data_IF_100671164306
#
_entry.id   IF_100671164306
#
_cell.length_a   1.000
_cell.length_b   1.000
_cell.length_c   1.000
_cell.angle_alpha   90.00
_cell.angle_beta   90.00
_cell.angle_gamma   90.00
#
_symmetry.space_group_name_H-M   'P 1'
#
loop_
_entity.id
_entity.type
_entity.pdbx_description
1 polymer ?
#
# COMPACT_ATOMS: atom_id res chain seq x y z
N UNK A 1 7.39 34.60 -13.28
CA UNK A 1 9.08 33.41 -13.36
C UNK A 1 8.60 31.55 -14.26
N UNK A 2 8.58 31.67 -15.01
CA UNK A 2 8.57 30.46 -16.25
C UNK A 2 9.63 29.44 -15.63
N UNK A 3 9.36 28.33 -14.79
CA UNK A 3 10.41 27.57 -14.15
C UNK A 3 10.31 26.47 -15.59
N UNK A 4 11.98 26.16 -16.03
CA UNK A 4 11.64 25.23 -17.65
C UNK A 4 11.25 23.75 -17.06
N UNK A 5 10.61 23.39 -17.53
CA UNK A 5 10.39 21.85 -17.19
C UNK A 5 11.64 21.34 -17.44
N UNK A 6 12.00 20.13 -16.50
CA UNK A 6 13.01 19.40 -16.96
C UNK A 6 13.26 18.59 -18.32
N UNK A 7 14.09 18.98 -19.35
CA UNK A 7 13.96 18.39 -20.60
C UNK A 7 15.44 17.39 -20.87
N UNK A 8 14.84 16.77 -19.98
CA UNK A 8 15.74 14.63 -19.80
C UNK A 8 15.25 14.58 -20.93
N UNK A 9 15.86 13.51 -21.44
CA UNK A 9 15.83 12.70 -22.49
C UNK A 9 14.24 11.53 -22.70
N UNK A 10 12.89 11.98 -23.25
CA UNK A 10 12.43 10.64 -23.21
C UNK A 10 12.50 9.37 -24.26
N UNK A 11 12.90 8.50 -22.84
CA UNK A 11 12.67 7.21 -23.28
C UNK A 11 11.67 6.19 -22.71
N UNK A 12 10.43 6.53 -23.01
CA UNK A 12 9.08 6.02 -22.66
C UNK A 12 8.77 6.10 -24.31
N UNK A 13 8.17 4.70 -24.34
CA UNK A 13 7.71 4.31 -25.82
C UNK A 13 5.76 4.07 -25.57
N UNK A 14 4.99 4.60 -26.13
CA UNK A 14 3.69 4.23 -26.20
C UNK A 14 3.49 2.87 -25.53
N UNK A 15 4.11 2.05 -26.01
CA UNK A 15 3.93 0.87 -25.86
C UNK A 15 4.26 0.61 -23.88
N UNK A 16 5.48 1.18 -23.76
CA UNK A 16 5.42 0.89 -22.31
C UNK A 16 4.61 1.70 -21.50
N UNK A 17 4.13 2.78 -21.71
CA UNK A 17 2.73 3.33 -20.88
C UNK A 17 1.34 2.54 -21.18
N UNK A 18 1.25 1.64 -22.06
CA UNK A 18 0.23 0.98 -22.72
C UNK A 18 0.45 -0.71 -21.71
N UNK A 19 2.00 -0.91 -21.20
CA UNK A 19 2.07 -2.03 -20.54
C UNK A 19 1.82 -1.86 -18.81
N UNK A 20 2.30 -0.42 -18.73
CA UNK A 20 1.74 0.31 -17.36
C UNK A 20 0.46 0.14 -16.87
N UNK A 21 -0.69 0.30 -17.92
CA UNK A 21 -1.87 0.66 -17.70
C UNK A 21 -2.70 -0.65 -17.61
N UNK A 22 -2.12 -1.79 -18.62
CA UNK A 22 -2.68 -2.71 -18.32
C UNK A 22 -2.41 -3.57 -17.10
N UNK A 23 -1.33 -3.43 -16.49
CA UNK A 23 -0.72 -3.98 -15.21
C UNK A 23 -1.54 -3.03 -13.94
N UNK A 24 -2.04 -1.72 -14.12
CA UNK A 24 -2.83 -1.30 -13.27
C UNK A 24 -4.48 -1.66 -13.14
N UNK A 25 -4.98 -1.65 -14.50
CA UNK A 25 -5.92 -2.68 -14.70
C UNK A 25 -6.58 -3.66 -13.57
N UNK A 26 -5.05 -4.57 -13.96
CA UNK A 26 -4.78 -5.75 -13.61
C UNK A 26 -4.75 -5.60 -12.08
N UNK A 27 -4.57 -4.93 -11.21
CA UNK A 27 -3.97 -4.38 -10.06
C UNK A 27 -5.44 -3.53 -9.36
N UNK A 28 -6.07 -2.99 -10.38
CA UNK A 28 -7.36 -2.94 -9.82
C UNK A 28 -8.37 -4.25 -9.31
N UNK A 29 -8.40 -4.84 -10.46
CA UNK A 29 -8.94 -5.98 -10.16
C UNK A 29 -8.47 -7.34 -9.14
N UNK A 30 -7.20 -6.72 -8.87
CA UNK A 30 -7.06 -7.45 -8.10
C UNK A 30 -7.19 -7.02 -6.31
N UNK A 31 -7.38 -5.45 -6.16
CA UNK A 31 -8.01 -4.95 -5.12
C UNK A 31 -9.35 -5.19 -4.72
N UNK A 32 -10.02 -5.02 -6.11
CA UNK A 32 -11.73 -5.75 -5.96
C UNK A 32 -12.02 -7.01 -5.65
N UNK A 33 -10.49 -8.26 -5.39
CA UNK A 33 -10.87 -8.99 -5.48
C UNK A 33 -10.23 -9.85 -3.62
N UNK A 34 -9.30 -8.68 -3.34
CA UNK A 34 -9.02 -8.58 -2.26
C UNK A 34 -10.51 -8.29 -0.65
N UNK A 35 -10.98 -6.82 -1.68
CA UNK A 35 -12.41 -6.42 -0.64
C UNK A 35 -13.71 -7.54 -0.90
N UNK A 36 -13.72 -8.11 -1.94
CA UNK A 36 -14.50 -9.36 -1.86
C UNK A 36 -14.43 -10.53 -0.84
N UNK A 37 -13.50 -11.04 -1.14
CA UNK A 37 -12.76 -11.96 -0.27
C UNK A 37 -12.95 -11.28 1.59
N UNK A 38 -12.41 -10.34 1.80
CA UNK A 38 -13.00 -9.63 3.46
C UNK A 38 -13.95 -9.18 3.41
N UNK A 39 -14.86 -8.81 2.59
CA UNK A 39 -16.59 -9.22 2.81
C UNK A 39 -16.93 -10.14 3.08
N UNK A 40 -16.57 -10.93 2.56
CA UNK A 40 -16.89 -12.73 2.59
C UNK A 40 -16.68 -13.22 3.32
N UNK A 41 -15.75 -13.00 4.45
CA UNK A 41 -14.76 -13.28 5.49
C UNK A 41 -15.86 -12.95 6.79
N UNK A 42 -15.89 -11.32 6.64
CA UNK A 42 -16.60 -10.54 7.85
C UNK A 42 -18.22 -10.85 7.66
N UNK A 43 -18.73 -11.40 6.86
CA UNK A 43 -20.01 -12.23 6.95
C UNK A 43 -20.07 -13.07 7.32
N UNK A 44 -19.16 -14.14 7.07
CA UNK A 44 -18.85 -15.66 8.36
C UNK A 44 -18.81 -15.29 9.62
N UNK A 45 -17.95 -13.97 9.75
CA UNK A 45 -17.72 -13.58 11.25
C UNK A 45 -18.88 -12.85 11.84
N UNK A 46 -20.48 -12.28 11.35
CA UNK A 46 -21.35 -11.35 11.86
C UNK A 46 -21.44 -11.64 13.11
N UNK A 47 -21.88 -10.55 13.91
CA UNK A 47 -22.33 -10.70 14.94
C UNK A 47 -21.19 -11.39 16.27
N UNK A 48 -19.57 -11.52 15.68
CA UNK A 48 -18.76 -12.06 16.48
C UNK A 48 -18.87 -10.87 18.05
N UNK A 49 -19.23 -9.96 18.33
CA UNK A 49 -18.72 -9.23 19.93
C UNK A 49 -20.11 -9.72 20.32
N UNK A 50 -20.99 -10.42 20.04
CA UNK A 50 -22.32 -10.93 20.76
C UNK A 50 -22.99 -9.79 20.98
N UNK A 51 -24.04 -9.54 21.85
CA UNK A 51 -25.20 -8.14 22.14
C UNK A 51 -25.55 -8.16 23.93
N UNK A 52 -24.01 -8.39 24.22
CA UNK A 52 -24.01 -7.81 25.64
C UNK A 52 -23.38 -6.08 25.65
N UNK A 53 -23.01 -5.96 27.05
CA UNK A 53 -22.52 -4.23 27.17
C UNK A 53 -21.12 -4.38 26.56
N UNK A 54 -20.70 -5.39 26.50
CA UNK A 54 -19.25 -5.14 26.00
C UNK A 54 -19.15 -4.90 24.54
N UNK A 55 -19.92 -6.40 23.73
CA UNK A 55 -20.15 -6.20 22.21
C UNK A 55 -20.53 -5.34 21.84
N UNK A 56 -21.61 -4.08 22.32
CA UNK A 56 -22.01 -2.91 22.08
C UNK A 56 -20.92 -1.98 22.14
N UNK A 57 -20.08 -1.94 23.45
CA UNK A 57 -19.08 -1.15 23.60
C UNK A 57 -17.49 -1.17 22.55
N UNK A 58 -17.77 -2.66 22.17
CA UNK A 58 -16.65 -2.78 21.15
C UNK A 58 -17.35 -2.61 19.58
N UNK A 59 -18.36 -2.72 19.35
CA UNK A 59 -19.22 -2.41 17.91
C UNK A 59 -18.75 -0.85 17.82
N UNK A 60 -18.86 -0.34 18.85
CA UNK A 60 -19.42 1.37 19.19
C UNK A 60 -18.10 1.95 17.96
N UNK A 61 -16.52 1.39 18.34
CA UNK A 61 -15.68 1.65 17.77
C UNK A 61 -15.36 0.76 16.41
N UNK A 62 -15.78 -0.12 16.17
CA UNK A 62 -15.32 -0.97 15.30
C UNK A 62 -16.03 -1.33 14.30
N UNK A 63 -17.15 -0.97 14.34
CA UNK A 63 -18.36 -1.25 13.31
C UNK A 63 -17.94 0.14 11.93
N UNK A 64 -17.81 1.72 12.31
CA UNK A 64 -17.82 2.87 11.71
C UNK A 64 -16.01 2.37 10.91
N UNK A 65 -15.17 2.18 11.88
CA UNK A 65 -14.17 1.67 11.13
C UNK A 65 -13.68 1.09 10.30
N UNK A 66 -14.31 -0.30 9.82
CA UNK A 66 -14.77 -0.97 8.96
C UNK A 66 -15.69 -0.28 8.16
N UNK A 67 -16.43 -0.11 8.38
CA UNK A 67 -17.20 0.91 7.07
C UNK A 67 -16.42 2.17 6.41
N UNK A 68 -15.55 2.86 7.36
CA UNK A 68 -14.25 3.39 6.81
C UNK A 68 -13.61 3.22 5.70
N UNK A 69 -12.91 1.50 6.23
CA UNK A 69 -12.37 1.03 5.01
C UNK A 69 -12.85 0.79 3.96
N UNK A 70 -14.03 0.08 3.51
CA UNK A 70 -14.51 -0.60 2.51
C UNK A 70 -14.95 0.89 1.44
N UNK A 71 -14.99 2.30 2.25
CA UNK A 71 -15.42 2.91 1.90
C UNK A 71 -14.04 3.67 0.88
N UNK A 72 -12.88 3.58 1.69
CA UNK A 72 -11.70 3.96 1.40
C UNK A 72 -10.92 2.90 0.15
N UNK A 73 -11.18 1.31 0.05
CA UNK A 73 -11.46 0.50 -0.64
C UNK A 73 -11.76 0.83 -1.99
N UNK A 74 -13.17 1.31 -2.28
CA UNK A 74 -13.96 1.94 -3.01
C UNK A 74 -13.11 2.56 -3.82
N UNK A 75 -12.85 3.75 -3.09
CA UNK A 75 -11.86 4.66 -3.87
C UNK A 75 -10.57 4.29 -4.39
N UNK A 76 -9.86 3.73 -3.36
CA UNK A 76 -8.47 2.91 -4.26
C UNK A 76 -8.77 2.45 -5.26
N UNK A 77 -9.53 1.51 -5.48
CA UNK A 77 -10.19 0.79 -6.45
C UNK A 77 -10.29 1.88 -7.68
N UNK A 78 -11.26 2.81 -7.43
CA UNK A 78 -11.87 3.76 -8.60
C UNK A 78 -10.01 4.48 -9.30
N UNK A 79 -9.06 5.41 -7.97
CA UNK A 79 -8.13 5.45 -8.63
C UNK A 79 -7.05 4.93 -8.98
N UNK A 80 -7.07 3.31 -8.86
CA UNK A 80 -6.09 2.02 -9.62
C UNK A 80 -6.56 2.19 -11.19
N UNK A 81 -8.29 2.20 -10.86
CA UNK A 81 -8.31 2.19 -12.30
C UNK A 81 -8.26 3.48 -13.49
N UNK A 82 -8.61 4.62 -13.20
CA UNK A 82 -8.28 6.34 -13.47
C UNK A 82 -7.37 6.81 -13.95
N UNK A 83 -5.91 5.49 -12.93
CA UNK A 83 -4.55 5.31 -13.70
C UNK A 83 -4.53 4.76 -14.78
N UNK A 84 -5.43 3.38 -15.24
CA UNK A 84 -4.68 2.58 -16.44
C UNK A 84 -5.08 3.71 -17.24
N UNK A 85 -6.69 4.01 -17.44
CA UNK A 85 -6.93 4.86 -18.15
C UNK A 85 -6.06 5.83 -18.63
N UNK A 86 -6.05 6.76 -17.79
CA UNK A 86 -5.15 8.08 -18.29
C UNK A 86 -3.40 7.71 -18.98
N UNK A 87 -3.02 6.38 -18.50
CA UNK A 87 -1.60 6.04 -19.15
C UNK A 87 -2.01 5.39 -20.69
N UNK A 88 -3.48 4.88 -20.63
CA UNK A 88 -3.39 4.72 -22.16
C UNK A 88 -3.81 5.57 -23.17
N UNK A 89 -4.42 6.91 -22.36
CA UNK A 89 -4.67 8.15 -23.09
C UNK A 89 -3.65 9.03 -23.42
N UNK A 90 -2.45 8.61 -22.07
CA UNK A 90 -1.25 9.89 -22.61
C UNK A 90 -0.17 8.59 -23.59
N UNK A 91 -0.44 7.31 -23.86
CA UNK A 91 -0.07 6.41 -25.07
C UNK A 91 -0.75 6.87 -26.66
N UNK A 92 -1.80 6.72 -26.44
CA UNK A 92 -2.50 7.33 -27.30
C UNK A 92 -2.43 8.81 -28.18
N UNK A 93 -2.27 9.39 -26.90
CA UNK A 93 -1.59 10.89 -27.25
C UNK A 93 -0.25 10.97 -28.07
N UNK A 94 0.54 10.28 -27.47
CA UNK A 94 1.92 10.01 -27.87
C UNK A 94 1.52 9.52 -29.65
N UNK A 95 0.87 8.75 -29.86
CA UNK A 95 0.65 7.96 -31.23
C UNK A 95 0.08 8.93 -32.07
N UNK A 96 -0.94 9.86 -31.70
CA UNK A 96 -1.95 10.72 -32.32
C UNK A 96 -0.39 11.94 -32.72
N UNK A 97 0.14 12.46 -32.01
CA UNK A 97 1.41 13.23 -32.00
C UNK A 97 2.51 13.03 -32.85
N UNK A 98 2.66 11.58 -33.00
CA UNK A 98 3.95 11.17 -33.91
C UNK A 98 3.27 11.17 -35.41
N UNK A 99 1.61 10.51 -35.35
CA UNK A 99 1.45 10.29 -36.81
C UNK A 99 1.19 11.60 -37.49
N UNK A 100 0.74 13.07 -36.69
CA UNK A 100 0.68 14.10 -36.98
C UNK A 100 1.85 14.87 -37.87
N UNK A 101 3.09 14.48 -37.16
CA UNK A 101 4.44 15.36 -36.74
C UNK A 101 5.56 14.56 -37.95
N UNK A 102 5.06 13.39 -38.42
CA UNK A 102 5.75 12.44 -39.19
C UNK A 102 4.96 12.12 -40.70
N UNK A 103 5.32 13.12 -41.65
CA UNK A 103 5.14 12.94 -43.41
C UNK A 103 5.12 11.44 -44.05
N UNK A 104 5.82 11.01 -43.26
CA UNK A 104 5.57 9.14 -43.63
C UNK A 104 4.41 8.16 -42.72
N UNK A 105 4.32 9.16 -41.65
CA UNK A 105 3.24 7.98 -41.04
C UNK A 105 2.08 8.51 -41.03
N UNK A 106 2.12 9.89 -41.45
CA UNK A 106 0.47 10.19 -42.50
C UNK A 106 -0.31 9.42 -42.86
N UNK A 107 0.75 8.80 -43.42
CA UNK A 107 0.22 7.68 -45.10
C UNK A 107 -0.72 6.61 -44.75
N UNK A 108 -0.49 5.72 -43.15
CA UNK A 108 -0.70 5.09 -43.03
C UNK A 108 -1.81 5.23 -41.69
N UNK A 109 -3.34 3.72 -41.16
CA UNK A 109 -3.92 4.39 -40.85
C UNK A 109 -3.19 4.18 -39.17
N UNK A 110 -3.62 5.39 -38.47
CA UNK A 110 -3.85 5.39 -36.95
C UNK A 110 -4.26 3.85 -36.11
N UNK A 111 -3.33 3.57 -35.35
CA UNK A 111 -3.63 1.90 -34.52
C UNK A 111 -3.74 2.89 -33.89
N UNK A 112 -4.23 3.07 -32.25
CA UNK A 112 -4.50 3.26 -31.03
C UNK A 112 -4.37 1.70 -30.42
N UNK A 113 -3.72 1.99 -28.93
CA UNK A 113 -3.74 0.92 -27.93
C UNK A 113 -5.39 1.21 -27.19
N UNK A 114 -6.30 -0.47 -27.15
CA UNK A 114 -7.35 -0.59 -26.22
C UNK A 114 -7.52 -0.03 -25.24
N UNK A 115 -8.31 0.41 -24.53
CA UNK A 115 -8.68 0.78 -22.98
C UNK A 115 -8.52 -0.37 -22.85
N UNK A 116 -7.94 -0.27 -21.19
CA UNK A 116 -7.86 -1.47 -20.63
C UNK A 116 -9.14 -1.60 -19.53
N UNK A 117 -9.82 -2.50 -19.69
CA UNK A 117 -11.38 -2.49 -19.17
C UNK A 117 -11.42 -2.55 -17.40
N UNK A 118 -11.13 -1.32 -16.64
CA UNK A 118 -11.27 -0.65 -15.68
C UNK A 118 -12.93 -0.95 -15.00
N UNK A 119 -12.70 -0.70 -13.85
CA UNK A 119 -14.18 -1.09 -13.33
C UNK A 119 -13.99 0.69 -12.64
N UNK A 120 -15.16 1.55 -13.18
CA UNK A 120 -16.04 2.39 -12.87
C UNK A 120 -16.49 2.71 -11.43
N UNK A 121 -17.31 1.79 -11.80
CA UNK A 121 -18.79 1.93 -10.22
C UNK A 121 -18.66 0.92 -9.50
N UNK A 122 -17.47 1.28 -8.81
CA UNK A 122 -17.45 0.14 -7.57
C UNK A 122 -17.77 0.79 -6.12
N UNK A 123 -18.13 0.33 -5.52
CA UNK A 123 -19.20 0.59 -4.20
C UNK A 123 -19.49 -0.33 -3.45
N UNK A 124 -18.89 -1.02 -2.14
CA UNK A 124 -18.88 -2.21 -1.16
C UNK A 124 -20.20 -2.04 -0.46
N UNK A 125 -20.78 -2.94 0.11
CA UNK A 125 -22.30 -3.00 0.87
C UNK A 125 -21.47 -2.51 2.32
N UNK A 126 -22.51 -1.83 2.94
CA UNK A 126 -21.78 -1.80 4.68
C UNK A 126 -21.73 -3.36 4.85
N UNK A 127 -20.53 -3.62 5.65
CA UNK A 127 -20.08 -4.69 6.20
C UNK A 127 -21.21 -4.83 7.27
N UNK A 128 -21.48 -6.10 7.37
CA UNK A 128 -22.32 -6.73 8.82
C UNK A 128 -21.79 -6.08 10.36
N UNK A 129 -23.06 -5.92 11.34
CA UNK A 129 -22.64 -5.38 12.64
C UNK A 129 -21.89 -6.74 13.52
N UNK A 130 -20.73 -6.17 14.09
CA UNK A 130 -19.70 -6.94 15.31
C UNK A 130 -21.41 -7.47 16.21
N UNK A 131 -22.36 -6.63 16.13
CA UNK A 131 -23.23 -7.22 16.83
C UNK A 131 -24.29 -8.40 16.35
N UNK A 132 -25.05 -9.39 17.43
CA UNK A 132 -25.06 -10.09 16.83
C UNK A 132 -25.60 -11.11 18.37
N UNK A 133 -26.87 -11.93 17.71
CA UNK A 133 -27.07 -12.83 18.73
C UNK A 133 -25.42 -13.77 19.70
N UNK A 134 -25.34 -13.47 21.44
CA UNK A 134 -24.31 -13.99 21.99
C UNK A 134 -24.44 -15.83 22.00
N UNK A 135 -23.61 -16.45 22.45
CA UNK A 135 -23.45 -17.95 23.39
C UNK A 135 -23.39 -17.86 24.67
N UNK A 136 -24.36 -18.70 25.15
CA UNK A 136 -23.85 -18.56 26.64
C UNK A 136 -24.97 -20.34 26.97
N UNK A 137 -23.79 -21.01 28.07
CA UNK A 137 -24.21 -22.15 28.42
C UNK A 137 -24.91 -21.70 29.68
N UNK A 138 -24.43 -20.64 30.47
CA UNK A 138 -24.95 -20.76 31.66
C UNK A 138 -26.53 -20.75 32.48
N UNK A 139 -26.83 -21.21 33.45
CA UNK A 139 -28.43 -20.85 33.49
C UNK A 139 -28.84 -19.26 34.08
N UNK A 140 -29.87 -19.23 33.62
CA UNK A 140 -30.41 -17.52 34.49
C UNK A 140 -30.53 -18.48 35.85
N UNK A 141 -30.31 -16.96 36.72
CA UNK A 141 -29.37 -15.57 36.79
C UNK A 141 -28.66 -15.53 36.67
N UNK A 142 -27.53 -16.55 36.12
CA UNK A 142 -25.91 -16.90 36.25
C UNK A 142 -25.34 -16.04 34.34
N UNK A 143 -26.31 -16.62 33.84
CA UNK A 143 -26.21 -16.50 32.24
C UNK A 143 -26.02 -14.26 31.98
N UNK A 144 -26.26 -13.21 32.77
CA UNK A 144 -26.10 -11.89 32.66
C UNK A 144 -24.60 -11.67 32.79
N UNK A 145 -24.21 -12.43 33.44
CA UNK A 145 -22.81 -12.16 33.80
C UNK A 145 -21.38 -12.78 33.21
N UNK A 146 -21.87 -13.43 31.91
CA UNK A 146 -21.14 -14.11 31.06
C UNK A 146 -21.24 -12.98 29.80
N UNK A 147 -19.80 -13.10 29.51
CA UNK A 147 -19.26 -12.28 27.82
C UNK A 147 -19.64 -12.96 26.77
N UNK A 148 -20.86 -13.03 26.29
CA UNK A 148 -21.36 -13.54 24.95
C UNK A 148 -21.02 -13.37 23.72
N UNK A 149 -19.60 -12.91 23.68
CA UNK A 149 -19.23 -12.89 21.93
C UNK A 149 -18.63 -14.22 21.60
N UNK A 150 -18.07 -14.23 20.32
CA UNK A 150 -17.76 -15.47 19.53
C UNK A 150 -16.70 -15.38 19.14
N UNK A 151 -15.17 -16.07 20.15
CA UNK A 151 -13.97 -16.03 20.05
C UNK A 151 -13.35 -16.49 19.30
N UNK A 152 -13.65 -17.57 18.44
CA UNK A 152 -13.36 -18.07 16.96
C UNK A 152 -14.02 -17.29 15.80
N UNK A 153 -15.12 -16.46 15.72
CA UNK A 153 -15.41 -15.66 14.96
C UNK A 153 -14.78 -14.52 15.01
N UNK A 154 -14.34 -13.82 16.28
CA UNK A 154 -13.51 -12.56 15.89
C UNK A 154 -12.26 -12.70 15.89
N UNK A 155 -11.19 -14.18 15.86
CA UNK A 155 -10.24 -14.78 15.92
C UNK A 155 -10.25 -15.13 13.79
N UNK A 156 -11.49 -15.34 13.57
CA UNK A 156 -11.44 -15.48 12.00
C UNK A 156 -11.59 -14.11 10.84
N UNK A 157 -12.15 -13.25 11.60
CA UNK A 157 -12.26 -11.82 11.43
C UNK A 157 -10.84 -11.18 11.18
N UNK A 158 -10.00 -11.29 12.14
CA UNK A 158 -8.67 -11.21 12.73
C UNK A 158 -7.95 -11.41 11.79
N UNK A 159 -7.62 -12.89 11.15
CA UNK A 159 -6.64 -13.87 10.03
C UNK A 159 -7.24 -12.71 9.03
N UNK A 160 -8.73 -12.53 8.86
CA UNK A 160 -9.11 -12.12 7.43
C UNK A 160 -8.23 -11.03 6.97
N UNK A 161 -8.31 -9.92 7.84
CA UNK A 161 -7.92 -8.50 7.87
C UNK A 161 -6.27 -8.63 7.73
N UNK A 162 -5.41 -9.99 8.55
CA UNK A 162 -4.45 -9.80 8.04
C UNK A 162 -3.77 -10.51 7.09
N UNK A 163 -4.92 -11.26 6.21
CA UNK A 163 -4.45 -11.50 5.07
C UNK A 163 -4.95 -10.45 3.94
N UNK A 164 -5.95 -9.40 3.89
CA UNK A 164 -6.16 -8.27 3.32
C UNK A 164 -5.05 -7.44 3.27
N UNK A 165 -4.33 -7.45 4.87
CA UNK A 165 -2.93 -6.12 4.95
C UNK A 165 -2.03 -6.35 3.96
N UNK A 166 -1.67 -7.95 4.08
CA UNK A 166 -0.90 -8.50 3.24
C UNK A 166 -1.10 -8.43 2.22
N UNK A 167 -2.14 -8.79 1.32
CA UNK A 167 -2.32 -8.98 0.04
C UNK A 167 -2.35 -7.08 -0.80
N UNK A 168 -2.68 -6.15 0.29
CA UNK A 168 -2.82 -4.79 0.04
C UNK A 168 -1.47 -4.16 -0.26
N UNK A 169 -0.37 -4.82 0.58
CA UNK A 169 0.78 -4.56 0.70
C UNK A 169 1.71 -4.69 -0.67
N UNK A 170 1.52 -6.33 -0.93
CA UNK A 170 2.00 -6.60 -1.92
C UNK A 170 1.37 -6.03 -3.52
N UNK A 171 0.12 -5.70 -3.52
CA UNK A 171 -0.34 -5.09 -4.73
C UNK A 171 0.30 -3.91 -4.79
N UNK A 172 0.49 -2.79 -3.32
CA UNK A 172 1.07 -1.71 -3.52
C UNK A 172 2.57 -1.62 -3.72
N UNK A 173 3.31 -2.54 -3.68
CA UNK A 173 4.35 -2.66 -3.86
C UNK A 173 4.60 -3.35 -5.30
N UNK A 174 3.86 -4.07 -5.87
CA UNK A 174 3.84 -4.64 -7.22
C UNK A 174 3.78 -3.32 -8.07
N UNK A 175 2.45 -2.57 -7.69
CA UNK A 175 2.28 -1.25 -8.49
C UNK A 175 3.71 -0.44 -8.35
N UNK A 176 4.07 -0.05 -7.50
CA UNK A 176 5.16 0.90 -6.79
C UNK A 176 6.09 0.35 -7.78
N UNK A 177 6.84 -0.71 -7.81
CA UNK A 177 7.77 -0.90 -8.70
C UNK A 177 7.62 -0.62 -10.03
N UNK A 178 6.50 -0.42 -10.80
CA UNK A 178 6.38 -0.92 -12.17
C UNK A 178 6.22 0.74 -12.62
N UNK A 179 5.77 1.64 -11.62
CA UNK A 179 6.09 3.17 -11.14
C UNK A 179 7.33 3.57 -11.42
N UNK A 180 8.26 3.41 -10.50
CA UNK A 180 9.84 3.53 -10.69
C UNK A 180 10.57 2.52 -11.87
N UNK A 181 10.42 1.80 -12.44
CA UNK A 181 10.52 1.13 -13.70
C UNK A 181 10.86 2.15 -15.03
N UNK A 182 9.42 3.27 -15.21
CA UNK A 182 8.89 3.85 -16.00
C UNK A 182 9.84 5.14 -15.62
N UNK A 183 9.72 5.80 -13.98
CA UNK A 183 10.27 7.09 -13.45
C UNK A 183 11.64 7.03 -13.67
N UNK A 184 12.43 5.89 -13.00
CA UNK A 184 14.19 5.39 -13.62
C UNK A 184 14.78 6.22 -14.24
N UNK A 185 13.95 5.83 -15.70
CA UNK A 185 14.95 6.06 -17.27
C UNK A 185 14.48 7.16 -17.55
N UNK A 186 13.27 8.00 -16.55
CA UNK A 186 12.84 9.10 -17.95
C UNK A 186 12.41 10.42 -16.84
N UNK A 187 12.88 11.56 -16.93
CA UNK A 187 12.61 13.01 -16.18
C UNK A 187 11.95 14.19 -17.04
N UNK A 188 10.83 13.56 -17.74
CA UNK A 188 9.88 14.34 -18.38
C UNK A 188 9.01 14.56 -17.34
N UNK A 189 8.04 15.95 -17.15
CA UNK A 189 6.93 16.52 -16.73
C UNK A 189 5.88 15.54 -15.89
N UNK A 190 5.44 15.10 -17.22
CA UNK A 190 4.42 13.93 -17.52
C UNK A 190 4.83 12.39 -16.62
N UNK A 191 6.35 12.11 -16.54
CA UNK A 191 6.34 10.91 -15.45
C UNK A 191 6.70 11.57 -14.25
N UNK A 192 7.10 12.64 -13.53
CA UNK A 192 7.09 13.00 -12.58
C UNK A 192 5.72 13.28 -12.12
N UNK A 193 5.06 13.50 -12.51
CA UNK A 193 3.33 13.98 -12.50
C UNK A 193 2.63 12.26 -12.00
N UNK A 194 3.23 11.34 -12.71
CA UNK A 194 2.64 10.39 -12.50
C UNK A 194 3.56 9.01 -11.22
N UNK A 195 4.56 9.46 -10.71
CA UNK A 195 5.16 9.69 -9.59
C UNK A 195 4.29 9.98 -8.52
N UNK A 196 4.63 11.08 -8.39
CA UNK A 196 3.51 12.06 -7.54
C UNK A 196 2.39 11.79 -7.57
N UNK A 197 1.34 11.60 -8.57
CA UNK A 197 0.01 11.13 -8.35
C UNK A 197 0.17 9.69 -7.79
N UNK A 198 0.98 8.54 -8.23
CA UNK A 198 1.42 7.23 -7.57
C UNK A 198 1.52 7.50 -5.93
N UNK A 199 2.03 8.28 -5.61
CA UNK A 199 2.65 8.21 -4.15
C UNK A 199 1.35 8.97 -3.37
N UNK A 200 0.53 9.40 -3.89
CA UNK A 200 -1.24 10.05 -3.15
C UNK A 200 -1.96 8.27 -3.01
N UNK A 201 -1.09 7.33 -3.97
CA UNK A 201 -2.45 6.33 -3.79
C UNK A 201 -1.48 4.99 -2.60
N UNK A 202 -0.25 5.24 -2.70
CA UNK A 202 0.30 3.99 -2.27
C UNK A 202 1.81 4.47 -1.64
N UNK A 203 2.29 4.35 -0.63
CA UNK A 203 3.74 4.75 0.11
C UNK A 203 4.20 3.75 1.06
N UNK A 204 5.16 3.09 0.91
CA UNK A 204 5.42 2.24 2.31
C UNK A 204 6.02 2.90 3.31
N UNK A 205 5.92 4.20 3.69
CA UNK A 205 5.51 4.25 5.25
C UNK A 205 4.97 5.93 4.64
N UNK A 206 3.31 5.18 4.76
CA UNK A 206 2.46 6.28 5.19
C UNK A 206 1.75 6.36 6.50
N UNK A 207 1.82 7.09 7.70
CA UNK A 207 1.79 7.99 8.72
C UNK A 207 0.92 8.98 8.74
N UNK A 208 0.40 9.13 7.56
CA UNK A 208 -0.41 10.72 7.55
C UNK A 208 -1.89 10.54 7.18
N UNK A 209 -2.19 9.31 6.22
CA UNK A 209 -3.49 9.15 6.07
C UNK A 209 -3.97 9.52 4.52
N UNK A 210 -3.10 9.92 3.95
CA UNK A 210 -2.96 10.64 2.94
C UNK A 210 -3.26 9.98 1.22
N UNK A 211 -2.68 8.49 1.67
CA UNK A 211 -2.36 7.20 0.75
C UNK A 211 -3.72 6.55 1.03
N UNK A 212 -4.69 5.93 0.57
CA UNK A 212 -5.83 5.06 0.42
C UNK A 212 -5.12 3.91 0.71
N UNK A 213 -4.30 3.03 0.08
CA UNK A 213 -4.14 1.67 -0.07
C UNK A 213 -3.40 1.54 1.23
N UNK A 214 -1.87 2.41 1.72
CA UNK A 214 -1.57 2.28 2.89
C UNK A 214 -2.44 2.69 4.09
N UNK A 215 -3.14 3.60 3.90
CA UNK A 215 -4.25 3.57 5.19
C UNK A 215 -4.94 2.19 5.42
N UNK A 216 -5.77 2.01 4.45
CA UNK A 216 -6.13 0.63 4.08
C UNK A 216 -5.71 -0.54 4.79
N UNK A 217 -4.19 -0.31 4.55
CA UNK A 217 -3.06 -1.88 5.08
C UNK A 217 -3.04 -1.31 6.63
N UNK A 218 -2.65 -0.35 7.22
CA UNK A 218 -3.05 0.19 8.30
C UNK A 218 -4.01 -0.19 9.05
N UNK A 219 -5.13 0.25 8.73
CA UNK A 219 -6.11 -0.10 8.92
C UNK A 219 -6.52 -1.60 9.50
N UNK A 220 -6.58 -2.12 8.66
CA UNK A 220 -6.49 -4.06 8.62
C UNK A 220 -5.71 -4.80 9.42
N UNK A 221 -4.02 -4.03 9.56
CA UNK A 221 -3.58 -4.47 10.79
C UNK A 221 -4.08 -3.87 12.17
N UNK A 222 -4.58 -3.24 12.41
CA UNK A 222 -5.21 -2.52 13.60
C UNK A 222 -6.24 -3.41 13.66
N UNK A 223 -7.26 -3.43 13.08
CA UNK A 223 -8.46 -4.05 13.11
C UNK A 223 -8.56 -5.41 13.82
N UNK A 224 -7.50 -5.87 13.04
CA UNK A 224 -6.71 -7.83 13.43
C UNK A 224 -6.36 -8.00 14.58
N UNK A 225 -5.44 -6.57 15.16
CA UNK A 225 -5.43 -6.40 16.73
C UNK A 225 -6.30 -6.96 17.53
N UNK A 226 -6.95 -5.50 17.23
CA UNK A 226 -8.75 -5.66 18.12
C UNK A 226 -9.11 -6.83 18.57
N UNK A 227 -9.39 -7.39 17.35
CA UNK A 227 -10.24 -8.47 17.31
C UNK A 227 -9.83 -9.79 17.96
N UNK A 228 -8.32 -9.74 17.89
CA UNK A 228 -7.73 -11.17 18.34
C UNK A 228 -7.67 -10.48 20.36
N UNK A 229 -7.31 -9.40 20.30
CA UNK A 229 -7.28 -9.06 21.93
C UNK A 229 -8.84 -9.03 22.33
N UNK A 230 -9.86 -8.77 21.76
CA UNK A 230 -11.28 -9.14 22.17
C UNK A 230 -11.19 -10.13 22.21
N UNK A 231 -10.94 -10.86 21.50
CA UNK A 231 -11.19 -12.81 21.69
C UNK A 231 -10.31 -13.40 22.90
N UNK A 232 -9.25 -12.59 22.76
CA UNK A 232 -8.28 -12.60 24.77
C UNK A 232 -9.25 -12.63 25.49
N UNK A 233 -9.58 -11.30 25.74
CA UNK A 233 -10.29 -10.92 26.47
C UNK A 233 -11.47 -11.76 27.06
N UNK A 234 -12.09 -11.98 26.06
CA UNK A 234 -13.63 -12.93 26.27
C UNK A 234 -12.98 -14.01 27.28
N UNK A 235 -11.89 -14.96 26.56
CA UNK A 235 -11.52 -16.29 26.64
C UNK A 235 -10.51 -16.17 28.33
N UNK A 236 -10.06 -14.81 28.86
CA UNK A 236 -9.91 -15.08 30.15
C UNK A 236 -11.14 -14.29 30.87
N UNK A 237 -11.98 -13.85 30.50
CA UNK A 237 -13.29 -13.68 31.13
C UNK A 237 -13.82 -14.85 31.82
N UNK A 238 -13.92 -15.99 30.65
CA UNK A 238 -14.80 -17.05 31.14
C UNK A 238 -14.07 -18.03 31.94
N UNK A 239 -12.21 -18.06 31.80
CA UNK A 239 -11.66 -18.86 32.41
C UNK A 239 -11.93 -17.94 33.93
N UNK A 240 -11.79 -16.90 34.29
CA UNK A 240 -12.20 -15.92 35.36
C UNK A 240 -13.15 -16.60 36.19
N UNK A 241 -14.49 -16.49 35.37
CA UNK A 241 -15.68 -16.80 35.65
C UNK A 241 -15.63 -17.84 36.29
N UNK A 242 -15.24 -18.86 35.57
CA UNK A 242 -15.43 -20.38 36.02
C UNK A 242 -14.71 -20.53 37.03
N UNK A 243 -13.63 -20.71 37.04
CA UNK A 243 -12.64 -20.34 38.56
C UNK A 243 -13.26 -19.88 39.93
N UNK A 244 -14.27 -18.42 39.49
CA UNK A 244 -14.74 -18.00 40.79
C UNK A 244 -15.91 -18.79 41.14
N UNK A 245 -16.39 -19.44 40.01
CA UNK A 245 -17.47 -20.45 40.20
C UNK A 245 -17.41 -21.39 40.77
N UNK A 246 -16.05 -22.23 40.28
CA UNK A 246 -15.34 -23.37 40.73
C UNK A 246 -15.18 -22.90 42.75
N UNK A 247 -14.58 -22.08 42.81
CA UNK A 247 -14.22 -21.00 44.05
C UNK A 247 -15.46 -20.92 45.02
N UNK A 248 -16.69 -20.88 44.71
CA UNK A 248 -17.95 -20.48 45.10
C UNK A 248 -18.68 -21.65 45.72
N UNK A 249 -17.70 -23.11 44.85
CA UNK A 249 -18.38 -24.51 44.89
C UNK A 249 -19.97 -24.58 44.43
N UNK A 250 -19.43 -24.15 43.14
CA UNK A 250 -20.81 -24.10 41.73
C UNK A 250 -20.18 -25.29 40.73
N UNK A 251 -20.84 -25.97 40.96
CA UNK A 251 -21.04 -27.39 39.97
C UNK A 251 -21.80 -27.37 39.16
N UNK A 252 -21.25 -26.88 37.75
CA UNK A 252 -22.27 -27.26 36.30
C UNK A 252 -22.85 -28.58 36.63
N UNK A 253 -23.60 -28.68 37.00
CA UNK A 253 -24.84 -29.49 36.42
C UNK A 253 -25.60 -29.53 35.72
N UNK A 254 -26.07 -30.05 33.99
CA UNK A 254 -26.94 -29.81 33.17
C UNK A 254 -28.24 -30.31 33.70
N UNK A 255 -28.18 -30.22 35.32
CA UNK A 255 -29.26 -31.18 35.59
C UNK A 255 -30.79 -30.50 36.58
N UNK A 256 -30.78 -29.17 37.03
CA UNK A 256 -31.64 -28.60 37.60
C UNK A 256 -32.41 -27.67 37.00
N UNK A 257 -33.71 -27.73 36.26
CA UNK A 257 -34.38 -27.25 35.85
C UNK A 257 -35.31 -26.31 37.28
N UNK A 258 -35.36 -25.33 37.49
CA UNK A 258 -36.51 -24.76 38.51
C UNK A 258 -35.36 -23.87 39.27
N UNK A 259 -35.52 -22.92 39.53
CA UNK A 259 -36.53 -21.59 40.32
C UNK A 259 -35.33 -21.68 41.84
N UNK A 260 -34.46 -20.61 42.09
CA UNK A 260 -34.24 -19.44 42.91
C UNK A 260 -32.75 -19.42 42.68
N UNK A 261 -32.73 -17.85 42.29
CA UNK A 261 -32.11 -16.83 42.78
C UNK A 261 -32.45 -15.31 42.97
N UNK A 262 -33.83 -15.94 43.57
CA UNK A 262 -34.60 -14.47 44.39
C UNK A 262 -34.27 -14.97 45.69
N UNK A 263 -34.08 -16.22 46.29
CA UNK A 263 -34.31 -15.98 47.68
C UNK A 263 -32.68 -15.53 48.25
N UNK A 264 -32.27 -14.71 48.58
CA UNK A 264 -31.52 -14.41 49.94
C UNK A 264 -32.57 -14.52 51.16
N UNK A 265 -31.70 -15.81 51.77
CA UNK A 265 -31.65 -16.65 53.07
C UNK A 265 -32.87 -18.05 52.81
N UNK A 266 -31.98 -19.07 53.37
CA UNK A 266 -32.39 -20.11 53.43
C UNK A 266 -31.28 -20.40 55.12
N UNK A 267 -31.22 -19.50 56.17
CA UNK A 267 -30.59 -20.60 56.91
C UNK A 267 -31.56 -21.90 57.75
N UNK A 268 -31.20 -22.95 57.16
CA UNK A 268 -31.43 -23.93 57.82
C UNK A 268 -31.75 -25.52 57.35
N UNK A 269 -30.92 -26.72 57.23
CA UNK A 269 -31.84 -28.20 57.57
C UNK A 269 -31.54 -28.84 55.72
N UNK A 270 -30.62 -29.33 55.68
CA UNK A 270 -31.08 -30.96 55.37
C UNK A 270 -31.30 -30.82 54.04
N UNK A 271 -30.64 -30.81 52.42
CA UNK A 271 -30.49 -32.07 51.80
C UNK A 271 -29.84 -31.28 50.65
N UNK A 272 -28.74 -32.10 49.98
CA UNK A 272 -27.29 -31.98 48.53
C UNK A 272 -27.47 -30.49 48.06
N UNK A 273 -26.63 -29.45 48.25
CA UNK A 273 -25.97 -29.32 46.82
C UNK A 273 -26.27 -28.26 46.41
N UNK A 274 -26.81 -27.30 46.50
CA UNK A 274 -27.05 -25.70 45.86
C UNK A 274 -26.05 -24.93 46.83
N UNK A 275 -24.86 -24.32 46.41
CA UNK A 275 -24.37 -23.07 47.44
C UNK A 275 -24.70 -21.91 46.28
N UNK A 276 -25.36 -20.79 46.97
CA UNK A 276 -25.90 -19.89 46.78
C UNK A 276 -25.33 -18.92 46.92
N UNK A 277 -24.57 -18.15 45.14
CA UNK A 277 -23.78 -16.96 45.57
C UNK A 277 -24.64 -16.06 45.92
N UNK A 278 -23.70 -15.15 47.45
CA UNK A 278 -23.98 -14.60 47.85
C UNK A 278 -24.22 -13.12 47.21
N UNK A 279 -24.44 -11.57 47.42
CA UNK A 279 -24.31 -10.82 46.89
C UNK A 279 -22.63 -10.04 46.57
N UNK A 280 -21.75 -10.30 47.36
CA UNK A 280 -20.59 -9.98 47.61
C UNK A 280 -20.02 -10.74 46.61
N UNK A 281 -20.54 -12.25 46.93
CA UNK A 281 -19.50 -12.97 45.76
C UNK A 281 -19.63 -12.69 44.46
N UNK A 282 -21.01 -12.53 43.59
CA UNK A 282 -21.65 -11.89 43.02
C UNK A 282 -20.87 -11.25 42.62
N UNK A 283 -21.05 -9.72 43.00
CA UNK A 283 -20.31 -8.53 42.90
C UNK A 283 -18.17 -8.73 42.68
N UNK A 284 -17.74 -9.49 42.95
CA UNK A 284 -16.32 -9.62 43.17
C UNK A 284 -16.04 -10.93 41.51
N UNK A 285 -16.95 -11.24 41.40
CA UNK A 285 -17.20 -11.94 39.88
C UNK A 285 -17.27 -11.06 38.88
N UNK A 286 -18.38 -10.19 38.77
CA UNK A 286 -19.00 -9.16 38.13
C UNK A 286 -17.53 -8.42 37.42
N UNK A 287 -17.15 -7.61 38.81
CA UNK A 287 -15.69 -7.36 39.04
C UNK A 287 -14.28 -7.80 38.12
N UNK A 288 -13.75 -8.99 38.62
CA UNK A 288 -13.20 -9.66 37.80
C UNK A 288 -13.32 -9.53 36.13
N UNK A 289 -14.58 -10.02 35.68
CA UNK A 289 -14.84 -9.76 34.37
C UNK A 289 -15.07 -8.51 33.87
N UNK A 290 -15.64 -7.52 34.55
CA UNK A 290 -15.30 -6.21 33.99
C UNK A 290 -13.88 -5.59 34.03
N UNK A 291 -12.72 -5.75 34.75
CA UNK A 291 -11.80 -5.53 35.11
C UNK A 291 -11.00 -6.39 33.68
N UNK A 292 -10.94 -7.31 33.55
CA UNK A 292 -10.51 -7.66 32.23
C UNK A 292 -11.21 -6.89 30.29
N UNK A 293 -12.07 -7.07 30.17
CA UNK A 293 -12.70 -6.40 29.34
C UNK A 293 -12.94 -4.55 29.17
N UNK A 294 -12.59 -4.09 30.27
CA UNK A 294 -11.93 -2.71 30.45
C UNK A 294 -10.38 -2.60 29.88
N UNK A 295 -10.06 -3.45 30.14
CA UNK A 295 -8.42 -2.78 30.55
C UNK A 295 -7.66 -3.29 28.29
N UNK A 296 -9.12 -4.58 27.80
CA UNK A 296 -8.94 -4.20 26.71
C UNK A 296 -9.95 -3.59 25.55
N UNK A 297 -10.63 -2.78 26.29
CA UNK A 297 -11.37 -1.39 25.48
C UNK A 297 -10.34 -0.41 25.50
N UNK A 298 -9.58 -0.28 26.79
CA UNK A 298 -8.56 0.78 26.72
C UNK A 298 -7.50 0.15 25.73
N UNK A 299 -6.74 -0.71 26.03
CA UNK A 299 -5.77 -1.03 24.96
C UNK A 299 -6.74 -0.52 23.30
N UNK A 300 -7.85 -1.09 22.77
CA UNK A 300 -7.95 -0.85 21.89
C UNK A 300 -8.36 1.12 21.56
N UNK A 301 -8.58 1.68 22.32
CA UNK A 301 -7.77 3.65 22.01
C UNK A 301 -6.45 3.84 22.11
N UNK A 302 -5.63 3.25 22.81
CA UNK A 302 -4.31 3.10 23.03
C UNK A 302 -4.28 2.66 21.16
N UNK A 303 -4.95 1.61 20.77
CA UNK A 303 -4.28 1.30 19.07
C UNK A 303 -5.26 2.20 17.99
N UNK A 304 -5.75 3.37 18.64
CA UNK A 304 -6.01 4.56 17.49
C UNK A 304 -7.42 4.11 16.69
N UNK A 305 -8.27 2.83 17.06
CA UNK A 305 -9.36 2.59 16.38
C UNK A 305 -10.30 3.83 16.29
N UNK A 306 -10.73 4.89 17.49
CA UNK A 306 -11.82 5.53 17.38
C UNK A 306 -11.38 6.47 16.22
N UNK A 307 -9.87 6.50 16.21
CA UNK A 307 -9.71 7.74 14.56
C UNK A 307 -9.71 7.27 13.21
N UNK A 308 -9.75 5.96 13.00
CA UNK A 308 -9.02 5.13 12.04
C UNK A 308 -10.48 6.05 11.03
N UNK A 309 -11.92 5.73 11.70
CA UNK A 309 -12.85 6.14 10.51
C UNK A 309 -12.79 7.79 10.02
N UNK A 310 -11.71 8.63 10.79
CA UNK A 310 -11.97 9.57 10.35
C UNK A 310 -10.60 9.72 9.29
N UNK A 311 -9.47 9.15 9.95
CA UNK A 311 -8.18 8.83 9.07
C UNK A 311 -8.54 8.34 7.74
N UNK A 312 -9.26 7.05 7.54
CA UNK A 312 -9.79 6.67 6.62
C UNK A 312 -10.84 7.30 5.43
N UNK A 313 -11.47 7.88 6.58
CA UNK A 313 -12.57 9.08 5.42
C UNK A 313 -11.78 10.01 4.86
N UNK A 314 -10.76 10.98 5.42
CA UNK A 314 -9.49 11.65 4.88
C UNK A 314 -9.37 11.10 3.64
N UNK A 315 -8.50 9.88 3.99
CA UNK A 315 -8.08 9.18 2.78
C UNK A 315 -9.22 9.04 1.30
N UNK A 316 -10.42 8.67 1.60
CA UNK A 316 -11.00 8.48 0.68
C UNK A 316 -11.48 9.35 0.01
N UNK A 317 -11.36 10.75 -0.03
CA UNK A 317 -11.89 11.60 0.19
C UNK A 317 -10.36 12.53 -0.80
N UNK A 318 -9.26 12.03 -0.32
CA UNK A 318 -7.95 12.71 -0.91
C UNK A 318 -7.70 11.98 -2.35
N UNK A 319 -8.35 11.00 -2.40
CA UNK A 319 -8.19 10.54 -3.69
C UNK A 319 -7.78 11.11 -4.87
N UNK A 320 -6.90 10.83 -6.05
CA UNK A 320 -7.22 12.06 -6.53
C UNK A 320 -7.45 11.75 -8.11
N UNK A 321 -8.87 12.38 -8.28
CA UNK A 321 -9.46 12.55 -9.66
C UNK A 321 -8.69 13.26 -10.74
N UNK A 322 -8.57 11.71 -12.08
CA UNK A 322 -7.63 11.89 -13.12
C UNK A 322 -8.80 12.43 -13.70
N UNK A 323 -8.17 13.84 -14.01
CA UNK A 323 -8.18 14.77 -15.54
C UNK A 323 -7.30 14.18 -16.44
N UNK A 324 -7.65 13.15 -17.31
CA UNK A 324 -6.60 13.01 -18.56
C UNK A 324 -7.52 13.82 -19.87
N UNK A 325 -6.55 15.00 -20.70
CA UNK A 325 -6.90 15.84 -21.08
C UNK A 325 -6.54 14.86 -22.49
N UNK A 326 -7.61 14.75 -23.69
CA UNK A 326 -7.31 14.50 -24.61
C UNK A 326 -6.19 15.63 -25.67
N UNK A 327 -5.57 15.04 -25.81
CA UNK A 327 -4.84 16.43 -26.75
C UNK A 327 -5.75 16.82 -27.96
N UNK A 328 -5.72 18.17 -28.20
CA UNK A 328 -7.03 18.39 -29.22
C UNK A 328 -6.38 18.67 -30.22
N UNK A 329 -5.81 17.74 -31.28
CA UNK A 329 -4.99 17.90 -32.72
C UNK A 329 -5.63 18.61 -33.32
N UNK A 330 -7.15 19.59 -33.26
CA UNK A 330 -7.87 20.35 -33.90
C UNK A 330 -7.12 21.66 -33.79
N UNK A 331 -7.06 22.13 -32.98
CA UNK A 331 -6.40 23.62 -32.48
C UNK A 331 -5.22 23.47 -33.87
N UNK A 332 -4.20 22.86 -33.84
CA UNK A 332 -2.75 22.60 -33.80
C UNK A 332 -3.31 22.13 -35.31
N UNK A 333 -3.80 21.21 -35.93
CA UNK A 333 -4.09 20.93 -37.36
C UNK A 333 -4.91 22.34 -38.40
N UNK A 334 -5.70 23.23 -37.50
CA UNK A 334 -6.24 24.24 -38.26
C UNK A 334 -4.84 25.77 -38.16
N UNK A 335 -4.40 25.22 -37.24
CA UNK A 335 -3.22 25.88 -37.31
C UNK A 335 -1.96 26.21 -38.36
N UNK A 336 -2.03 24.48 -38.12
CA UNK A 336 -0.83 24.26 -39.43
C UNK A 336 -1.76 24.01 -41.06
N UNK A 337 -2.66 24.15 -41.41
CA UNK A 337 -3.44 24.47 -42.23
C UNK A 337 -3.35 25.94 -42.68
N UNK A 338 -3.42 26.76 -41.38
CA UNK A 338 -3.68 27.70 -41.62
C UNK A 338 -1.92 28.69 -41.92
N UNK A 339 -0.83 27.85 -41.70
CA UNK A 339 0.40 28.60 -41.98
C UNK A 339 0.71 27.59 -43.53
N UNK A 340 0.27 26.70 -43.22
CA UNK A 340 0.62 25.86 -45.17
C UNK A 340 -0.01 26.50 -46.16
N UNK A 341 -1.69 27.15 -45.60
CA UNK A 341 -1.84 28.24 -46.84
C UNK A 341 -1.62 29.27 -46.65
N UNK A 342 -0.78 30.00 -45.50
CA UNK A 342 -0.17 31.22 -46.07
C UNK A 342 1.39 30.99 -46.17
N UNK A 343 1.94 29.88 -46.41
CA UNK A 343 3.27 29.68 -46.80
C UNK A 343 2.41 29.32 -48.47
N UNK A 344 1.54 28.73 -48.97
CA UNK A 344 1.48 28.81 -50.18
C UNK A 344 0.52 30.06 -50.93
N UNK A 345 0.04 30.70 -50.33
CA UNK A 345 0.02 32.03 -50.45
C UNK A 345 1.02 33.01 -50.89
N UNK A 346 2.23 32.96 -49.61
CA UNK A 346 3.82 33.59 -49.77
C UNK A 346 4.62 33.25 -50.95
N UNK A 347 4.43 32.08 -51.50
CA UNK A 347 5.45 31.08 -52.85
C UNK A 347 5.10 30.97 -54.46
N UNK A 348 3.37 31.87 -54.41
CA UNK A 348 2.74 32.18 -55.53
C UNK A 348 3.18 33.03 -55.78
N UNK A 349 3.92 33.92 -55.58
CA UNK A 349 4.49 35.37 -56.38
C UNK A 349 5.65 35.35 -57.17
N UNK A 350 6.07 34.67 -58.03
CA UNK A 350 6.92 34.58 -58.59
C UNK A 350 7.44 33.70 -60.27
N UNK A 351 6.57 34.76 -60.83
CA UNK A 351 6.91 34.19 -62.62
C UNK A 351 8.45 34.59 -63.27
N UNK A 352 8.89 33.85 -63.52
CA UNK A 352 9.52 34.13 -65.25
C UNK A 352 11.09 34.32 -65.21
N UNK A 353 11.69 33.25 -66.07
CA UNK A 353 13.30 33.54 -66.78
C UNK A 353 14.39 32.67 -66.16
N UNK A 354 14.88 32.17 -66.80
CA UNK A 354 15.10 31.76 -68.18
C UNK A 354 17.03 32.10 -68.27
N UNK A 355 17.62 30.54 -68.98
CA UNK A 355 18.89 30.14 -69.38
C UNK A 355 19.69 30.25 -68.06
N UNK A 356 20.79 29.78 -67.80
CA UNK A 356 21.41 28.95 -69.11
C UNK A 356 22.86 28.36 -69.08
N UNK A 357 23.71 27.39 -68.77
CA UNK A 357 24.71 27.39 -69.00
C UNK A 357 25.88 26.87 -67.91
N UNK A 358 25.96 25.82 -67.98
CA UNK A 358 27.88 25.46 -68.35
C UNK A 358 28.45 25.10 -66.86
N UNK A 359 29.36 23.86 -66.69
CA UNK A 359 30.51 23.46 -66.04
C UNK A 359 30.50 23.26 -64.50
N UNK A 360 31.00 22.45 -64.17
CA UNK A 360 32.27 21.94 -64.51
C UNK A 360 33.29 21.21 -62.75
N UNK A 361 33.59 20.44 -62.42
CA UNK A 361 34.26 19.99 -61.33
C UNK A 361 33.76 19.08 -60.23
N UNK A 362 33.92 18.17 -59.42
CA UNK A 362 35.24 17.50 -59.47
C UNK A 362 35.69 17.54 -58.11
N UNK A 363 35.83 16.96 -57.16
CA UNK A 363 35.86 16.40 -56.13
C UNK A 363 35.63 15.89 -54.85
N UNK A 364 36.30 14.41 -54.92
CA UNK A 364 36.11 13.51 -53.96
C UNK A 364 36.25 13.41 -52.52
N UNK A 365 35.93 12.71 -51.53
CA UNK A 365 36.11 12.94 -50.26
C UNK A 365 37.31 12.52 -49.50
N UNK A 366 37.39 13.02 -48.43
CA UNK A 366 39.02 12.24 -48.04
C UNK A 366 38.37 10.92 -46.66
N UNK A 367 38.69 9.96 -47.10
CA UNK A 367 38.38 9.17 -46.57
C UNK A 367 39.44 8.96 -44.96
N UNK A 368 39.25 8.72 -43.87
CA UNK A 368 39.78 8.62 -42.55
C UNK A 368 39.26 7.19 -42.33
N UNK A 369 40.13 6.13 -42.18
CA UNK A 369 40.31 4.78 -41.70
C UNK A 369 41.00 4.88 -40.42
N UNK A 370 40.68 4.10 -39.38
CA UNK A 370 40.75 3.89 -38.14
C UNK A 370 40.57 2.58 -38.01
N UNK A 371 41.67 1.96 -38.36
CA UNK A 371 41.77 0.11 -37.80
C UNK A 371 41.39 0.13 -36.01
N UNK A 372 40.25 -1.20 -35.77
CA UNK A 372 40.35 -1.88 -34.91
C UNK A 372 41.08 -2.08 -33.84
N UNK A 373 41.55 -2.11 -32.51
CA UNK A 373 42.59 -3.00 -31.68
C UNK A 373 42.49 -4.10 -31.63
N UNK A 374 43.32 -5.21 -31.53
CA UNK A 374 43.33 -6.64 -31.43
C UNK A 374 42.57 -7.69 -30.48
N UNK A 375 41.93 -8.49 -30.75
CA UNK A 375 41.56 -9.81 -29.74
C UNK A 375 42.86 -9.97 -29.28
N UNK A 376 42.82 -11.18 -28.37
CA UNK A 376 43.26 -12.06 -27.15
C UNK A 376 42.95 -12.08 -25.99
N UNK A 377 43.24 -13.30 -25.40
CA UNK A 377 42.38 -14.52 -26.16
C UNK A 377 41.38 -15.17 -24.42
N UNK A 378 41.04 -16.32 -24.49
CA UNK A 378 39.97 -16.89 -23.80
C UNK A 378 40.66 -17.91 -22.30
N UNK A 379 40.29 -16.62 -21.27
CA UNK A 379 40.53 -17.48 -19.99
C UNK A 379 39.41 -18.06 -19.76
N UNK A 380 39.64 -19.50 -19.49
CA UNK A 380 38.50 -20.60 -18.70
C UNK A 380 37.80 -19.94 -17.00
N UNK A 381 36.51 -20.11 -16.83
CA UNK A 381 35.38 -19.47 -15.98
C UNK A 381 34.40 -20.38 -15.71
N UNK A 382 34.53 -21.04 -14.75
CA UNK A 382 33.63 -21.87 -14.28
C UNK A 382 32.06 -21.28 -13.71
N UNK A 383 31.23 -22.14 -14.27
CA UNK A 383 29.73 -21.74 -14.24
C UNK A 383 29.19 -20.61 -13.40
N UNK A 384 28.66 -19.10 -13.84
CA UNK A 384 27.28 -18.69 -12.59
C UNK A 384 26.24 -18.36 -13.71
N UNK A 385 25.57 -18.24 -12.63
CA UNK A 385 23.67 -18.55 -12.95
C UNK A 385 23.55 -16.95 -13.45
N UNK A 386 22.69 -16.78 -14.33
CA UNK A 386 22.17 -15.59 -15.14
C UNK A 386 21.14 -14.37 -13.98
N UNK A 387 21.28 -14.63 -13.02
CA UNK A 387 20.55 -13.85 -12.10
C UNK A 387 21.29 -12.87 -10.82
N UNK A 388 22.72 -12.93 -10.81
CA UNK A 388 23.75 -11.99 -9.87
C UNK A 388 23.67 -10.75 -10.75
N UNK A 389 23.05 -9.71 -10.99
CA UNK A 389 23.36 -8.78 -11.24
C UNK A 389 23.84 -7.54 -10.16
N UNK A 390 24.39 -8.02 -8.83
CA UNK A 390 24.46 -6.93 -7.72
C UNK A 390 25.60 -7.74 -6.95
N UNK A 391 27.10 -8.29 -7.27
CA UNK A 391 27.74 -8.74 -7.09
C UNK A 391 27.88 -8.74 -5.49
N UNK A 392 27.95 -9.71 -5.02
CA UNK A 392 27.53 -10.27 -3.27
C UNK A 392 29.01 -10.14 -2.66
N UNK A 393 30.23 -9.87 -3.37
CA UNK A 393 31.96 -10.36 -3.15
C UNK A 393 32.21 -9.17 -3.15
N UNK A 394 31.60 -7.31 -2.84
CA UNK A 394 32.30 -6.22 -2.38
C UNK A 394 32.27 -6.08 -1.40
N UNK A 395 32.22 -6.93 -0.20
CA UNK A 395 32.34 -6.45 1.14
C UNK A 395 33.46 -5.28 1.56
N UNK A 396 33.51 -4.43 1.46
CA UNK A 396 34.54 -3.88 1.58
C UNK A 396 35.88 -3.93 3.00
N UNK A 397 37.16 -4.45 2.33
CA UNK A 397 37.98 -5.08 3.77
C UNK A 397 38.03 -3.56 4.89
N UNK A 398 37.95 -3.72 5.81
CA UNK A 398 37.83 -3.34 7.37
C UNK A 398 36.78 -2.32 7.74
N UNK A 399 35.63 -2.39 7.37
CA UNK A 399 34.21 -1.65 7.85
C UNK A 399 33.93 -2.82 9.19
N UNK A 400 33.97 -2.72 10.40
CA UNK A 400 32.83 -3.49 11.34
C UNK A 400 31.24 -2.85 11.16
N UNK A 401 30.79 -4.03 10.27
CA UNK A 401 29.02 -3.58 9.44
C UNK A 401 28.34 -3.65 10.74
N UNK A 402 29.26 -4.69 11.84
CA UNK A 402 27.89 -4.72 13.32
C UNK A 402 28.14 -3.99 13.83
N UNK A 403 29.44 -3.13 14.66
CA UNK A 403 29.50 -1.61 14.76
C UNK A 403 28.83 -0.19 14.13
N UNK A 404 28.98 0.34 13.11
CA UNK A 404 28.24 1.00 12.21
C UNK A 404 26.82 0.42 12.62
N UNK A 405 26.13 -0.93 12.10
CA UNK A 405 24.77 -0.54 12.13
C UNK A 405 24.32 -0.20 13.62
N UNK A 406 24.97 -0.47 15.19
CA UNK A 406 24.87 -0.54 16.26
C UNK A 406 24.62 0.98 17.12
N UNK A 407 25.79 1.41 16.40
CA UNK A 407 26.50 2.73 17.08
C UNK A 407 26.44 3.68 15.86
N UNK A 408 26.06 3.78 14.84
CA UNK A 408 25.83 5.20 13.85
C UNK A 408 24.32 5.71 13.65
N UNK A 409 24.26 6.69 13.65
CA UNK A 409 23.66 7.75 13.02
C UNK A 409 22.85 6.97 11.64
N UNK A 410 21.46 6.85 12.18
CA UNK A 410 20.53 6.64 10.87
C UNK A 410 19.73 7.09 9.69
N UNK A 411 20.09 7.39 9.17
CA UNK A 411 19.53 7.36 7.68
C UNK A 411 18.28 6.95 7.09
N UNK A 412 17.41 7.64 6.10
CA UNK A 412 16.78 6.55 5.25
C UNK A 412 17.40 7.35 4.20
N UNK A 413 17.31 6.31 2.75
CA UNK A 413 17.51 6.66 1.79
C UNK A 413 16.05 6.38 1.00
N UNK A 414 15.82 7.78 -0.08
CA UNK A 414 14.66 7.82 -1.08
C UNK A 414 14.02 6.60 -1.43
N UNK A 415 14.89 4.87 -1.48
CA UNK A 415 14.20 3.89 -1.80
C UNK A 415 13.77 2.68 -0.53
N UNK A 416 13.93 3.26 0.50
CA UNK A 416 13.63 2.78 1.76
C UNK A 416 14.84 2.53 2.38
N UNK A 417 15.81 2.09 1.69
CA UNK A 417 17.27 1.23 2.54
C UNK A 417 17.28 1.98 3.74
N UNK A 418 18.10 1.17 4.78
CA UNK A 418 18.09 2.36 5.77
C UNK A 418 19.65 2.29 5.79
N UNK A 419 20.40 3.52 6.20
CA UNK A 419 21.53 4.04 6.16
C UNK A 419 22.08 4.16 7.56
N UNK A 420 23.20 3.63 7.85
CA UNK A 420 23.99 3.93 8.95
C UNK A 420 25.41 4.62 8.81
N UNK A 421 25.56 5.76 9.63
CA UNK A 421 26.96 6.13 9.44
C UNK A 421 27.53 6.30 10.57
N UNK A 422 28.64 5.86 10.96
CA UNK A 422 29.67 5.79 11.93
C UNK A 422 30.89 6.91 11.68
N UNK A 423 31.35 7.99 12.62
CA UNK A 423 32.58 8.35 12.89
C UNK A 423 32.99 7.55 13.26
N UNK A 424 34.55 7.24 12.27
CA UNK A 424 35.36 6.39 12.60
C UNK A 424 36.65 7.34 13.13
N UNK A 425 37.00 8.94 13.29
CA UNK A 425 37.89 10.30 13.61
C UNK A 425 38.51 10.24 12.45
N UNK A 426 39.14 11.58 12.43
CA UNK A 426 39.68 12.12 11.37
C UNK A 426 39.00 12.86 10.90
N UNK A 427 37.70 12.80 11.32
CA UNK A 427 36.85 13.60 10.11
C UNK A 427 36.44 12.75 8.70
N UNK A 428 36.52 11.38 9.01
CA UNK A 428 36.21 9.98 8.15
C UNK A 428 34.79 9.67 9.18
N UNK A 429 34.20 9.09 7.85
CA UNK A 429 32.84 7.70 8.33
C UNK A 429 33.01 7.06 7.71
N UNK A 430 32.31 5.48 8.11
CA UNK A 430 31.81 4.73 7.87
C UNK A 430 30.38 4.44 7.89
N UNK A 431 30.17 3.79 6.57
CA UNK A 431 28.85 3.85 5.93
C UNK A 431 28.53 2.82 5.80
N UNK A 432 27.15 1.88 6.33
CA UNK A 432 26.53 1.06 6.05
C UNK A 432 25.01 0.78 5.64
N UNK A 433 25.04 0.28 4.32
CA UNK A 433 23.26 0.58 3.79
C UNK A 433 22.57 -0.96 4.06
N UNK A 434 21.44 -0.85 4.28
CA UNK A 434 20.59 -2.07 4.74
C UNK A 434 19.15 -2.15 3.65
N UNK A 435 18.99 -2.99 2.93
CA UNK A 435 17.44 -2.89 2.37
C UNK A 435 17.09 -4.16 3.44
N UNK A 436 15.38 -3.90 4.02
CA UNK A 436 15.27 -4.78 4.98
C UNK A 436 14.30 -5.78 4.12
N UNK A 437 14.12 -5.64 2.75
CA UNK A 437 13.67 -6.85 2.28
C UNK A 437 15.02 -7.54 1.43
N UNK A 438 15.98 -7.70 2.09
CA UNK A 438 16.93 -8.33 1.69
C UNK A 438 17.39 -9.98 2.66
N UNK A 439 16.62 -11.06 2.16
CA UNK A 439 16.57 -12.16 2.85
C UNK A 439 17.54 -12.65 3.59
N UNK A 440 18.53 -12.03 3.27
CA UNK A 440 20.41 -12.68 3.60
C UNK A 440 20.55 -11.63 5.15
N UNK A 441 19.85 -10.24 5.07
CA UNK A 441 19.79 -9.81 6.04
C UNK A 441 21.62 -8.55 5.73
N UNK A 442 22.27 -8.96 5.05
CA UNK A 442 23.38 -8.58 4.61
C UNK A 442 23.34 -6.96 3.76
N UNK A 443 24.37 -6.23 4.34
CA UNK A 443 24.53 -4.91 3.64
C UNK A 443 24.56 -4.55 2.66
N UNK A 444 23.61 -4.19 1.63
CA UNK A 444 24.04 -3.83 0.14
C UNK A 444 24.94 -2.64 -0.19
N UNK A 445 25.07 -2.26 0.71
CA UNK A 445 26.34 -1.32 0.13
C UNK A 445 27.20 -0.89 1.40
N UNK A 446 28.74 -1.04 1.54
CA UNK A 446 29.49 -0.68 2.94
C UNK A 446 30.37 0.15 1.81
N UNK A 447 30.51 1.59 2.51
CA UNK A 447 31.58 2.80 2.21
C UNK A 447 32.30 2.87 3.45
N UNK A 448 33.65 2.45 3.34
CA UNK A 448 34.97 2.61 4.32
C UNK A 448 35.29 4.34 3.95
N UNK A 449 35.85 4.94 5.15
CA UNK A 449 36.21 6.49 5.21
C UNK A 449 35.56 7.23 4.20
N UNK A 450 34.37 7.74 4.30
CA UNK A 450 33.34 8.32 3.55
C UNK A 450 33.74 10.03 4.26
N UNK A 451 33.79 10.99 3.43
CA UNK A 451 34.08 12.34 3.85
C UNK A 451 33.05 13.24 3.74
N UNK A 452 33.20 14.04 5.30
CA UNK A 452 31.72 14.40 5.95
C UNK A 452 31.13 15.09 4.75
N UNK A 453 32.30 15.88 3.50
CA UNK A 453 31.35 16.74 2.48
C UNK A 453 30.54 15.30 1.35
N UNK A 454 30.85 14.20 1.82
CA UNK A 454 29.83 13.20 1.01
C UNK A 454 28.73 13.07 1.49
N UNK A 455 28.85 13.08 2.84
CA UNK A 455 27.50 12.90 4.17
C UNK A 455 26.26 14.03 3.71
N UNK A 456 27.30 14.96 4.18
CA UNK A 456 26.76 16.79 3.68
C UNK A 456 25.80 16.23 2.48
N UNK A 457 26.59 16.22 1.40
CA UNK A 457 26.18 16.47 0.12
C UNK A 457 24.96 15.16 -0.35
N UNK A 458 24.96 14.12 0.32
CA UNK A 458 23.35 13.05 0.60
C UNK A 458 22.44 14.26 0.64
N UNK A 459 22.81 14.74 2.10
CA UNK A 459 21.67 15.34 3.44
C UNK A 459 20.82 16.38 2.46
N UNK A 460 21.46 17.62 1.67
CA UNK A 460 21.93 18.66 1.01
C UNK A 460 20.91 18.70 -0.27
N UNK A 461 21.15 16.99 -1.08
CA UNK A 461 20.18 17.14 -2.33
C UNK A 461 18.88 16.08 -1.93
N UNK A 462 18.43 15.88 -0.83
CA UNK A 462 17.95 15.14 -0.33
C UNK A 462 17.30 13.19 -0.88
N UNK A 463 18.95 12.78 -0.72
CA UNK A 463 19.25 11.43 -1.28
C UNK A 463 18.71 10.47 0.04
N UNK A 464 19.22 11.36 1.56
CA UNK A 464 19.31 10.86 2.86
C UNK A 464 18.46 11.67 4.14
N UNK A 465 17.56 11.23 4.32
CA UNK A 465 16.60 12.03 5.31
C UNK A 465 16.82 11.41 6.46
#
# INVERSE_FOLDING_TARGET
MSWGEPTGPIDVTPSDLSGAAATFAGGQTRLDGIADALTTALNAAAGMAGDDKYGTKFAKSYDPAVKALFKTLSAAVRAIGQSADGLVRTANNYLRADHHSNPKAAKDPLVLFPWPGVIDDVMYPDPPSAIGGGSNHWPPPIDKYWANGHQDRLRSAAAAFRTAAGDIDNLGTSLHLQVQAITDVNSSGAIIAMSGFWGRIWHTADPGGMAPLSTAHLACTRLASVCDAFAHAIDQAHSEFEHKMTEAGLAIGVTTALGVLGTVFTLGGSDAGAAALDAGEAAALFASVDGVLDAAMADYAAEGIAELETVLASAAEEVPEVEAVDAETTEVSQALDREMADAEARGGGGSGGGGGGGGGGGGKPPTGGGDPPPDDPPGDGDSTNPRDVHGANRLGRGVDVDDVWKNGDLYIQNDGQLVKVLETGNGKYDVVVRDMSNPTGGPTTVIKDATERYIENKLANGLWE
#
